data_IF_493089804433
#
_entry.id   IF_493089804433
#
_cell.length_a   1.000
_cell.length_b   1.000
_cell.length_c   1.000
_cell.angle_alpha   90.00
_cell.angle_beta   90.00
_cell.angle_gamma   90.00
#
_symmetry.space_group_name_H-M   'P 1'
#
loop_
_entity.id
_entity.type
_entity.pdbx_description
1 polymer ?
#
# COMPACT_ATOMS: atom_id res chain seq x y z
N UNK A 1 -35.97 6.51 8.81
CA UNK A 1 -37.24 6.31 8.25
C UNK A 1 -36.42 5.55 7.16
N UNK A 2 -37.18 4.06 6.95
CA UNK A 2 -36.07 3.68 5.60
C UNK A 2 -36.91 3.84 3.82
N UNK A 3 -37.58 5.04 4.09
CA UNK A 3 -38.03 5.14 2.68
C UNK A 3 -38.78 4.52 1.71
N UNK A 4 -39.78 4.47 0.68
CA UNK A 4 -40.94 4.04 0.56
C UNK A 4 -40.32 2.59 0.18
N UNK A 5 -40.91 1.23 -0.46
CA UNK A 5 -40.82 -0.09 0.10
C UNK A 5 -40.68 -0.52 -1.11
N UNK A 6 -39.93 -0.95 -1.97
CA UNK A 6 -39.50 -1.25 -3.12
C UNK A 6 -40.06 -2.91 -3.72
N UNK A 7 -40.51 -3.21 -2.66
CA UNK A 7 -41.48 -4.67 -3.24
C UNK A 7 -41.93 -4.97 -1.94
N UNK A 8 -43.46 -5.17 -1.80
CA UNK A 8 -44.61 -5.99 -1.32
C UNK A 8 -45.46 -7.10 -1.55
N UNK A 9 -44.89 -7.88 -0.76
CA UNK A 9 -45.23 -9.33 -1.25
C UNK A 9 -46.89 -9.85 -0.43
N UNK A 10 -47.26 -10.83 -1.04
CA UNK A 10 -48.63 -11.15 -1.53
C UNK A 10 -49.02 -11.41 0.14
N UNK A 11 -47.56 -11.82 1.25
CA UNK A 11 -48.00 -12.39 2.53
C UNK A 11 -47.96 -10.90 3.65
N UNK A 12 -47.62 -9.38 3.04
CA UNK A 12 -47.78 -8.93 3.96
C UNK A 12 -46.44 -8.51 4.12
N UNK A 13 -45.42 -8.94 3.49
CA UNK A 13 -44.05 -8.90 4.14
C UNK A 13 -43.80 -7.55 3.11
N UNK A 14 -42.53 -6.61 3.32
CA UNK A 14 -42.15 -4.95 2.72
C UNK A 14 -40.74 -5.28 2.41
N UNK A 15 -40.40 -4.97 1.49
CA UNK A 15 -39.14 -5.10 1.36
C UNK A 15 -38.77 -3.70 1.56
N UNK A 16 -37.35 -3.07 1.60
CA UNK A 16 -36.83 -1.61 1.52
C UNK A 16 -35.43 -1.87 1.06
N UNK A 17 -34.99 -0.90 -0.16
CA UNK A 17 -33.98 -0.81 -0.25
C UNK A 17 -33.27 0.10 0.85
N UNK A 18 -31.84 -0.55 1.28
CA UNK A 18 -31.20 0.25 1.90
C UNK A 18 -29.81 -0.01 1.71
N UNK A 19 -28.67 1.39 1.01
CA UNK A 19 -27.69 1.17 0.58
C UNK A 19 -27.68 0.31 -0.84
N UNK A 20 -26.60 -0.64 -0.77
CA UNK A 20 -26.54 -1.82 -1.71
C UNK A 20 -27.12 -3.30 -1.00
N UNK A 21 -28.07 -3.08 0.47
CA UNK A 21 -28.68 -4.24 0.80
C UNK A 21 -29.93 -3.85 1.00
N UNK A 22 -31.14 -4.97 1.00
CA UNK A 22 -32.49 -5.46 1.43
C UNK A 22 -32.82 -5.54 2.90
N UNK A 23 -33.62 -4.77 3.45
CA UNK A 23 -34.44 -5.31 4.86
C UNK A 23 -35.76 -5.60 4.05
N UNK A 24 -36.28 -6.90 4.71
CA UNK A 24 -36.98 -7.55 4.65
C UNK A 24 -37.93 -7.32 6.04
N UNK A 25 -38.95 -6.67 6.42
CA UNK A 25 -39.99 -6.76 7.59
C UNK A 25 -41.06 -7.49 6.96
N UNK A 26 -40.86 -8.60 7.60
CA UNK A 26 -42.19 -9.82 7.96
C UNK A 26 -43.23 -9.31 9.26
N UNK A 27 -44.92 -9.61 9.12
CA UNK A 27 -45.52 -9.31 10.11
C UNK A 27 -46.63 -10.18 9.84
N UNK A 28 -47.00 -10.65 10.99
CA UNK A 28 -48.10 -10.84 11.68
C UNK A 28 -49.42 -10.17 12.01
N UNK A 29 -50.57 -10.00 11.75
CA UNK A 29 -51.30 -9.19 12.13
C UNK A 29 -50.66 -7.99 12.10
N UNK A 30 -51.01 -6.45 13.27
CA UNK A 30 -50.33 -5.34 12.87
C UNK A 30 -48.55 -5.21 13.90
N UNK A 31 -48.52 -6.38 14.16
CA UNK A 31 -46.96 -7.08 14.40
C UNK A 31 -45.81 -7.25 13.63
N UNK A 32 -44.97 -6.24 13.78
CA UNK A 32 -43.53 -7.00 13.14
C UNK A 32 -43.21 -7.79 14.15
N UNK A 33 -42.87 -9.17 12.96
CA UNK A 33 -42.61 -10.38 13.57
C UNK A 33 -41.11 -11.03 13.14
N UNK A 34 -40.65 -9.95 12.09
CA UNK A 34 -38.92 -10.85 11.44
C UNK A 34 -38.40 -9.54 10.58
N UNK A 35 -37.33 -9.66 10.79
CA UNK A 35 -36.52 -8.79 10.19
C UNK A 35 -35.29 -9.18 9.61
N UNK A 36 -35.38 -9.13 8.54
CA UNK A 36 -33.79 -9.86 7.25
C UNK A 36 -33.44 -9.31 6.97
N UNK A 37 -32.06 -9.24 7.06
CA UNK A 37 -31.43 -8.12 5.78
C UNK A 37 -30.69 -9.18 5.08
N UNK A 38 -31.18 -8.62 3.69
CA UNK A 38 -30.19 -9.48 2.75
C UNK A 38 -29.43 -8.96 1.93
N UNK A 39 -28.29 -9.67 1.52
CA UNK A 39 -26.78 -8.90 1.17
C UNK A 39 -27.03 -9.31 -0.31
N UNK A 40 -27.48 -8.53 -1.53
CA UNK A 40 -26.82 -9.23 -2.88
C UNK A 40 -25.51 -9.33 -3.01
N UNK A 41 -25.32 -10.58 -3.91
CA UNK A 41 -23.80 -10.70 -4.33
C UNK A 41 -23.34 -9.64 -4.41
N UNK A 42 -21.76 -8.71 -4.52
CA UNK A 42 -21.71 -8.08 -5.31
C UNK A 42 -21.45 -8.21 -6.48
N UNK A 43 -21.40 -7.70 -7.64
CA UNK A 43 -21.35 -7.84 -9.24
C UNK A 43 -19.68 -7.55 -9.02
N UNK A 44 -19.58 -8.31 -10.40
CA UNK A 44 -17.49 -8.02 -10.96
C UNK A 44 -16.93 -7.11 -10.90
N UNK A 45 -16.04 -7.11 -11.27
CA UNK A 45 -14.97 -6.05 -11.15
C UNK A 45 -16.23 -4.86 -12.49
N UNK A 46 -15.66 -3.57 -11.84
CA UNK A 46 -16.40 -2.43 -13.21
C UNK A 46 -15.53 -2.56 -14.35
N UNK A 47 -15.89 -2.44 -15.23
CA UNK A 47 -14.96 -1.52 -16.62
C UNK A 47 -14.25 -0.98 -16.29
N UNK A 48 -13.64 -0.44 -17.30
CA UNK A 48 -12.24 0.62 -17.40
C UNK A 48 -10.96 0.51 -16.16
N UNK A 49 -10.58 1.59 -16.26
CA UNK A 49 -8.91 1.94 -15.69
C UNK A 49 -8.72 1.39 -14.20
N UNK A 50 -10.21 1.46 -13.75
CA UNK A 50 -10.26 1.53 -12.38
C UNK A 50 -9.76 -0.35 -12.08
N UNK A 51 -10.17 -1.10 -12.78
CA UNK A 51 -9.93 -2.61 -12.67
C UNK A 51 -8.98 -2.83 -12.09
N UNK A 52 -7.80 -2.24 -12.75
CA UNK A 52 -6.53 -2.69 -12.71
C UNK A 52 -5.97 -1.96 -11.11
N UNK A 53 -6.76 -1.44 -10.76
CA UNK A 53 -6.47 -0.58 -9.02
C UNK A 53 -6.91 -1.81 -8.21
N UNK A 54 -8.03 -2.53 -8.45
CA UNK A 54 -8.83 -3.57 -7.91
C UNK A 54 -8.23 -4.42 -8.28
N UNK A 55 -7.52 -5.09 -9.04
CA UNK A 55 -6.71 -6.58 -9.51
C UNK A 55 -5.37 -6.45 -8.46
N UNK A 56 -4.80 -5.52 -8.85
CA UNK A 56 -3.38 -5.51 -7.91
C UNK A 56 -3.71 -6.17 -6.49
N UNK A 57 -4.68 -5.53 -5.58
CA UNK A 57 -4.85 -5.67 -4.39
C UNK A 57 -4.83 -7.46 -4.34
N UNK A 58 -3.66 -7.70 -3.14
CA UNK A 58 -3.19 -8.81 -2.83
C UNK A 58 -2.18 -9.43 -3.16
N UNK A 59 -1.68 -9.07 -4.91
CA UNK A 59 -0.35 -9.12 -6.21
C UNK A 59 0.72 -8.78 -5.24
N UNK A 60 1.60 -9.50 -5.88
CA UNK A 60 2.89 -8.79 -5.02
C UNK A 60 3.60 -7.63 -5.73
N UNK A 61 4.04 -7.20 -4.97
CA UNK A 61 5.18 -6.04 -4.99
C UNK A 61 5.84 -6.67 -6.28
N UNK A 62 6.41 -5.51 -7.03
CA UNK A 62 7.36 -5.70 -8.31
C UNK A 62 6.66 -6.94 -9.66
N UNK A 63 5.05 -7.27 -8.85
CA UNK A 63 4.84 -8.41 -9.69
C UNK A 63 3.97 -7.12 -11.36
N UNK A 64 3.42 -8.31 -12.01
CA UNK A 64 2.78 -7.40 -13.44
C UNK A 64 1.48 -6.94 -13.35
N UNK A 65 0.59 -7.06 -12.11
CA UNK A 65 -0.46 -6.15 -12.00
C UNK A 65 0.02 -5.17 -11.44
N UNK A 66 1.33 -4.59 -10.14
CA UNK A 66 2.20 -3.58 -9.90
C UNK A 66 2.76 -2.68 -11.00
N UNK A 67 3.34 -3.80 -11.99
CA UNK A 67 3.52 -2.77 -12.93
C UNK A 67 2.61 -2.38 -14.09
N UNK A 68 1.51 -2.93 -13.84
CA UNK A 68 0.42 -2.39 -14.89
C UNK A 68 -0.35 -0.94 -14.10
N UNK A 69 -0.28 -0.95 -12.81
CA UNK A 69 -1.09 0.30 -12.08
C UNK A 69 -0.14 1.27 -12.15
N UNK A 70 1.41 0.82 -11.94
CA UNK A 70 2.43 1.99 -12.10
C UNK A 70 2.70 2.32 -14.08
N UNK A 71 2.33 1.61 -14.89
CA UNK A 71 1.91 2.48 -16.11
C UNK A 71 0.86 2.74 -16.40
N UNK A 72 0.05 3.05 -15.63
CA UNK A 72 -1.73 3.90 -15.75
C UNK A 72 -1.22 4.95 -14.60
N UNK A 73 -0.47 4.76 -13.74
CA UNK A 73 -0.12 6.04 -12.69
C UNK A 73 1.01 7.08 -13.40
N UNK A 74 2.24 6.36 -14.13
CA UNK A 74 2.70 7.63 -14.93
C UNK A 74 4.04 8.05 -13.45
N UNK A 75 4.43 8.84 -14.29
CA UNK A 75 5.63 9.58 -13.39
C UNK A 75 6.80 8.55 -12.66
N UNK A 76 7.68 9.14 -11.57
CA UNK A 76 8.30 8.48 -11.24
C UNK A 76 7.79 8.01 -9.45
N UNK A 77 8.14 6.69 -9.58
CA UNK A 77 7.60 6.15 -8.58
C UNK A 77 8.67 6.46 -7.36
N UNK A 78 8.13 7.00 -5.89
CA UNK A 78 8.74 6.95 -4.49
C UNK A 78 8.34 6.12 -3.46
N UNK A 79 9.68 5.74 -2.84
CA UNK A 79 8.99 4.99 -1.78
C UNK A 79 9.23 5.50 -0.58
N UNK A 80 8.20 5.33 0.64
CA UNK A 80 8.76 5.91 1.86
C UNK A 80 8.01 4.66 2.99
N UNK A 81 9.12 4.47 4.01
CA UNK A 81 8.80 3.47 4.60
C UNK A 81 8.30 4.26 6.26
N UNK A 82 7.57 3.46 7.36
CA UNK A 82 7.33 3.94 8.84
C UNK A 82 8.66 3.48 9.36
N UNK A 83 8.64 4.29 10.75
CA UNK A 83 10.02 3.75 11.59
C UNK A 83 9.90 2.41 12.04
N UNK A 84 10.69 1.95 12.04
CA UNK A 84 11.11 0.63 12.80
C UNK A 84 9.67 -0.12 13.24
N UNK A 85 9.46 -1.32 13.10
CA UNK A 85 8.29 -2.07 13.60
C UNK A 85 6.75 -2.47 12.86
N UNK A 86 7.24 -1.50 11.58
CA UNK A 86 6.31 -1.85 10.84
C UNK A 86 6.85 -2.17 9.23
N UNK A 87 6.11 -3.11 9.23
CA UNK A 87 6.24 -3.54 7.66
C UNK A 87 5.47 -3.15 6.54
N UNK A 88 4.55 -1.93 6.94
CA UNK A 88 3.78 -0.92 6.22
C UNK A 88 4.35 -0.11 5.05
N UNK A 89 4.66 -0.49 3.69
CA UNK A 89 5.44 0.62 2.92
C UNK A 89 4.19 1.43 2.12
N UNK A 90 4.47 3.00 1.64
CA UNK A 90 3.82 3.55 0.64
C UNK A 90 4.75 3.97 -0.67
N UNK A 91 4.31 3.49 -1.93
CA UNK A 91 5.00 3.33 -2.65
C UNK A 91 3.81 4.70 -3.56
N UNK A 92 4.15 6.25 -3.69
CA UNK A 92 3.72 7.45 -4.14
C UNK A 92 4.64 7.19 -5.81
N UNK A 93 3.22 7.81 -6.75
CA UNK A 93 3.38 8.17 -7.99
C UNK A 93 3.30 9.21 -8.19
N UNK A 94 3.96 10.41 -9.26
CA UNK A 94 4.17 12.01 -8.87
C UNK A 94 2.98 11.77 -10.38
N UNK A 95 1.97 10.69 -10.79
CA UNK A 95 0.96 11.20 -11.33
C UNK A 95 -0.41 10.65 -10.61
N UNK A 96 -0.16 10.80 -9.15
CA UNK A 96 -1.53 10.69 -8.23
C UNK A 96 -2.21 9.50 -7.78
N UNK A 97 -1.42 8.41 -7.85
CA UNK A 97 -1.45 7.54 -7.62
C UNK A 97 -0.69 6.80 -6.15
N UNK A 98 -1.19 5.97 -5.54
CA UNK A 98 -0.30 5.52 -4.26
C UNK A 98 -0.56 4.23 -3.98
N UNK A 99 0.15 3.25 -3.60
CA UNK A 99 0.05 2.04 -3.13
C UNK A 99 0.64 1.36 -1.75
N UNK A 100 -0.42 1.04 -0.91
CA UNK A 100 0.33 0.30 0.05
C UNK A 100 0.46 -0.65 0.18
N UNK A 101 1.88 -1.32 0.25
CA UNK A 101 2.67 -2.20 0.52
C UNK A 101 2.77 -3.23 1.96
N UNK A 102 2.32 -4.71 2.35
CA UNK A 102 2.32 -4.93 3.62
C UNK A 102 2.83 -6.55 3.01
N UNK A 103 3.82 -7.09 3.72
CA UNK A 103 4.16 -8.09 3.00
C UNK A 103 4.67 -8.46 2.31
N UNK A 104 5.28 -7.88 1.23
CA UNK A 104 5.81 -7.65 -0.19
C UNK A 104 4.25 -7.76 -1.15
N UNK A 105 3.37 -7.61 -0.30
CA UNK A 105 2.20 -7.59 -1.08
C UNK A 105 1.20 -6.52 -1.30
N UNK A 106 -0.13 -6.05 -2.08
CA UNK A 106 -0.69 -4.72 -2.06
C UNK A 106 -1.11 -4.76 -1.74
N UNK A 107 -1.45 -4.01 -0.27
CA UNK A 107 -3.07 -3.58 0.27
C UNK A 107 -4.17 -2.26 0.24
N UNK A 108 -3.61 -1.66 -0.47
CA UNK A 108 -4.08 -1.36 -0.94
C UNK A 108 -3.30 -0.21 -2.24
N UNK A 109 -4.52 0.43 -3.09
CA UNK A 109 -4.43 1.17 -4.02
C UNK A 109 -5.28 2.81 -3.27
N UNK A 110 -4.73 3.80 -3.82
CA UNK A 110 -5.71 5.20 -3.60
C UNK A 110 -5.55 6.43 -5.07
N UNK A 111 -6.29 6.82 -5.48
CA UNK A 111 -5.86 7.53 -6.99
C UNK A 111 -6.74 8.40 -5.89
N UNK A 112 -5.83 10.16 -6.44
CA UNK A 112 -6.41 11.33 -6.24
C UNK A 112 -6.83 12.05 -7.09
N UNK A 113 -8.18 12.63 -7.65
CA UNK A 113 -8.93 12.94 -8.43
C UNK A 113 -8.92 14.45 -8.70
N UNK A 114 -8.57 15.06 -7.38
CA UNK A 114 -8.27 16.80 -7.36
C UNK A 114 -7.05 16.50 -7.05
N UNK A 115 -6.43 18.39 -7.26
CA UNK A 115 -5.33 18.49 -6.58
C UNK A 115 -5.56 19.38 -5.48
N UNK A 116 -4.72 18.81 -4.47
CA UNK A 116 -4.63 19.08 -3.24
C UNK A 116 -2.66 19.37 -2.72
N UNK A 117 -2.64 20.59 -1.97
CA UNK A 117 -1.47 21.07 -1.55
C UNK A 117 -0.46 19.52 -1.52
N UNK A 118 0.46 19.65 -2.37
CA UNK A 118 1.41 18.72 -2.01
C UNK A 118 1.31 17.37 -2.84
N UNK A 119 0.20 17.07 -3.62
CA UNK A 119 0.11 16.12 -4.26
C UNK A 119 0.32 16.33 -5.58
N UNK A 120 0.25 14.87 -6.52
CA UNK A 120 -0.26 15.03 -7.83
C UNK A 120 -1.54 14.51 -7.83
N UNK A 121 -1.85 14.47 -9.12
CA UNK A 121 -3.88 14.41 -9.31
C UNK A 121 -3.43 13.27 -11.11
N UNK A 122 -4.29 12.10 -10.74
CA UNK A 122 -4.41 12.10 -11.83
C UNK A 122 -5.14 11.70 -13.31
N UNK A 123 -3.87 11.75 -13.94
CA UNK A 123 -4.57 12.51 -15.91
C UNK A 123 -5.44 11.78 -16.13
N UNK A 124 -5.95 10.50 -16.02
CA UNK A 124 -7.07 10.12 -16.67
C UNK A 124 -8.03 10.06 -16.15
N UNK A 125 -8.30 10.24 -15.17
CA UNK A 125 -9.45 10.58 -14.35
C UNK A 125 -10.86 9.81 -15.20
N UNK A 126 -10.95 10.20 -16.01
CA UNK A 126 -12.33 10.07 -17.41
C UNK A 126 -12.50 8.66 -17.91
N UNK A 127 -11.28 7.80 -17.67
CA UNK A 127 -10.58 6.66 -18.60
C UNK A 127 -11.27 5.38 -17.40
N UNK A 128 -11.45 6.10 -15.61
CA UNK A 128 -11.13 4.94 -14.69
C UNK A 128 -12.50 4.33 -14.77
N UNK A 129 -13.80 5.19 -15.19
CA UNK A 129 -14.99 4.04 -14.88
C UNK A 129 -15.61 4.82 -16.78
N UNK A 130 -16.17 3.28 -17.40
CA UNK A 130 -17.11 3.41 -18.43
C UNK A 130 -18.43 4.29 -18.11
N UNK A 131 -18.19 5.70 -18.96
CA UNK A 131 -19.38 6.56 -19.34
C UNK A 131 -18.97 7.30 -18.09
N UNK A 132 -18.39 7.31 -17.03
CA UNK A 132 -18.25 8.70 -15.76
C UNK A 132 -17.00 9.92 -16.51
N UNK A 133 -17.47 10.77 -16.03
CA UNK A 133 -17.15 12.25 -16.43
C UNK A 133 -15.78 12.18 -15.52
N UNK A 134 -14.59 12.86 -15.64
CA UNK A 134 -13.83 13.41 -14.93
C UNK A 134 -13.89 13.41 -14.12
N UNK A 135 -14.81 14.92 -13.52
CA UNK A 135 -14.94 14.60 -11.80
C UNK A 135 -16.33 14.72 -11.71
N UNK A 136 -16.48 13.27 -11.39
CA UNK A 136 -17.58 12.38 -11.03
C UNK A 136 -18.78 12.53 -10.00
N UNK A 137 -19.88 13.49 -10.41
CA UNK A 137 -20.59 13.37 -8.85
C UNK A 137 -20.87 11.77 -8.11
N UNK A 138 -21.51 12.18 -7.03
CA UNK A 138 -22.12 10.99 -6.73
C UNK A 138 -23.26 10.14 -7.64
N UNK A 139 -23.86 11.08 -8.20
CA UNK A 139 -24.84 10.58 -9.06
C UNK A 139 -24.33 9.71 -10.45
N UNK A 140 -23.25 10.02 -11.09
CA UNK A 140 -22.63 9.47 -11.85
C UNK A 140 -22.15 7.82 -11.32
N UNK A 141 -21.29 7.86 -10.26
CA UNK A 141 -20.71 6.88 -9.25
C UNK A 141 -22.11 6.22 -9.32
N UNK A 142 -22.79 6.46 -8.65
CA UNK A 142 -24.15 5.42 -8.46
C UNK A 142 -24.72 4.96 -9.80
N UNK A 143 -24.52 5.65 -11.19
CA UNK A 143 -24.93 5.01 -12.06
C UNK A 143 -23.69 4.22 -12.61
N UNK A 144 -22.72 4.75 -12.39
CA UNK A 144 -21.65 3.01 -13.00
C UNK A 144 -21.10 1.92 -11.70
N UNK A 145 -21.46 2.23 -10.40
CA UNK A 145 -21.57 1.44 -9.73
C UNK A 145 -22.47 0.91 -8.57
N UNK A 146 -23.56 1.44 -8.86
CA UNK A 146 -24.75 1.20 -8.31
C UNK A 146 -24.58 2.04 -6.79
N UNK A 147 -25.88 1.45 -5.96
CA UNK A 147 -26.04 1.81 -4.58
C UNK A 147 -24.44 1.90 -3.81
N UNK A 148 -23.58 2.53 -2.91
CA UNK A 148 -22.96 2.12 -2.32
C UNK A 148 -23.14 1.39 -1.25
N UNK A 149 -22.58 0.76 -0.53
CA UNK A 149 -22.90 -0.88 0.49
C UNK A 149 -22.42 -0.05 1.92
N UNK A 150 -22.06 1.31 1.93
CA UNK A 150 -22.28 2.07 3.29
C UNK A 150 -21.87 3.51 3.04
N UNK A 151 -22.46 4.52 3.75
CA UNK A 151 -22.11 5.95 3.39
C UNK A 151 -22.46 6.67 5.47
N UNK A 152 -20.98 7.59 4.99
CA UNK A 152 -20.81 7.96 6.41
C UNK A 152 -20.20 9.29 5.95
N UNK A 153 -21.11 10.15 5.92
CA UNK A 153 -21.24 12.06 5.71
C UNK A 153 -20.62 12.12 3.86
N UNK A 154 -19.13 12.73 4.03
CA UNK A 154 -18.48 12.26 2.87
C UNK A 154 -18.44 11.40 1.97
N UNK A 155 -18.02 9.98 2.88
CA UNK A 155 -17.68 9.02 2.18
C UNK A 155 -18.54 7.71 1.46
N UNK A 156 -18.58 7.15 0.87
CA UNK A 156 -19.20 5.92 0.33
C UNK A 156 -18.29 4.87 0.13
N UNK A 157 -18.61 3.74 0.15
CA UNK A 157 -17.96 2.34 0.07
C UNK A 157 -18.52 1.49 -1.14
N UNK A 158 -18.01 1.19 -1.55
CA UNK A 158 -18.92 0.53 -2.97
C UNK A 158 -18.02 -1.01 -3.14
N UNK A 159 -18.84 -1.84 -3.01
CA UNK A 159 -18.65 -3.30 -2.85
C UNK A 159 -18.25 -4.01 -4.00
N UNK A 160 -16.97 -4.45 -4.97
CA UNK A 160 -16.93 -5.22 -6.20
C UNK A 160 -16.07 -6.60 -6.29
N UNK A 161 -16.51 -7.20 -6.46
CA UNK A 161 -16.29 -8.57 -6.17
C UNK A 161 -15.66 -8.48 -5.05
N UNK A 162 -14.10 -9.34 -4.13
CA UNK A 162 -13.66 -9.44 -3.04
C UNK A 162 -12.88 -7.81 -2.58
N UNK A 163 -13.44 -6.48 -3.40
CA UNK A 163 -12.94 -5.51 -2.96
C UNK A 163 -13.92 -4.54 -2.64
N UNK A 164 -13.10 -3.65 -1.34
CA UNK A 164 -14.34 -2.50 -1.12
C UNK A 164 -13.55 -0.72 -2.03
N UNK A 165 -14.21 -0.26 -2.68
CA UNK A 165 -14.20 0.96 -3.07
C UNK A 165 -14.34 1.85 -2.38
N UNK A 166 -13.74 2.38 -1.85
CA UNK A 166 -13.97 3.73 -0.75
C UNK A 166 -14.17 5.04 -1.56
N UNK A 167 -14.75 6.01 -1.74
CA UNK A 167 -15.18 7.35 -2.59
C UNK A 167 -14.98 8.40 -1.07
N UNK A 168 -14.17 9.31 -1.68
CA UNK A 168 -14.35 10.63 -0.63
C UNK A 168 -14.49 11.69 -1.83
N UNK A 169 -15.85 12.57 -1.35
CA UNK A 169 -16.42 13.53 -1.83
C UNK A 169 -15.73 14.80 -1.23
N UNK A 170 -16.23 15.96 -2.41
CA UNK A 170 -15.59 17.23 -1.66
C UNK A 170 -16.77 17.93 -0.55
N UNK A 171 -16.95 19.12 0.12
CA UNK A 171 -17.87 19.93 0.65
C UNK A 171 -18.36 20.33 -0.77
N UNK A 172 -19.43 19.95 -0.27
CA UNK A 172 -20.91 21.07 -1.58
C UNK A 172 -22.26 20.48 -0.90
N UNK A 173 -22.67 21.59 -1.53
CA UNK A 173 -24.59 21.19 -1.79
C UNK A 173 -24.78 20.49 -2.68
N UNK A 174 -25.51 18.90 -2.89
CA UNK A 174 -26.00 18.53 -3.95
C UNK A 174 -24.98 17.83 -4.02
N UNK A 175 -24.15 16.91 -3.18
CA UNK A 175 -23.37 15.43 -3.08
C UNK A 175 -21.81 15.52 -4.01
N UNK A 176 -21.46 16.67 -3.58
CA UNK A 176 -19.87 17.05 -4.13
C UNK A 176 -19.32 15.92 -5.43
N UNK A 177 -18.05 16.66 -5.97
CA UNK A 177 -17.94 15.92 -6.73
C UNK A 177 -16.85 15.40 -6.01
N UNK A 178 -16.26 13.55 -6.43
CA UNK A 178 -15.12 12.83 -6.11
C UNK A 178 -13.97 13.33 -6.05
N UNK A 179 -13.28 13.21 -5.18
CA UNK A 179 -11.69 13.30 -5.00
C UNK A 179 -10.88 13.08 -4.63
N UNK A 180 -10.71 11.37 -3.50
CA UNK A 180 -10.44 10.42 -4.14
C UNK A 180 -10.74 8.99 -4.33
N UNK A 181 -10.00 7.77 -4.70
CA UNK A 181 -10.99 6.60 -4.90
C UNK A 181 -9.64 5.74 -4.42
N UNK A 182 -9.77 5.14 -2.73
CA UNK A 182 -9.27 3.91 -2.26
C UNK A 182 -9.64 2.59 -2.46
N UNK A 183 -8.98 1.45 -3.09
CA UNK A 183 -9.36 0.16 -3.23
C UNK A 183 -9.15 -0.36 -2.32
N UNK A 184 -9.29 -1.30 -1.35
CA UNK A 184 -9.06 -2.06 -0.47
C UNK A 184 -9.33 -3.59 -0.74
N UNK A 185 -8.89 -4.70 -0.06
CA UNK A 185 -9.60 -6.05 -0.18
C UNK A 185 -10.48 -5.66 0.44
N UNK A 186 -11.71 -6.68 0.55
CA UNK A 186 -13.10 -6.30 1.56
C UNK A 186 -12.88 -6.49 3.27
N UNK A 187 -13.05 -5.63 3.98
CA UNK A 187 -13.20 -5.83 5.17
C UNK A 187 -11.45 -5.46 5.90
N UNK A 188 -10.47 -5.18 5.18
CA UNK A 188 -9.44 -4.48 5.10
C UNK A 188 -9.56 -2.83 5.41
N UNK A 189 -9.18 -2.29 6.88
CA UNK A 189 -8.65 -1.14 6.67
C UNK A 189 -7.45 -0.46 6.61
N UNK A 190 -7.22 0.89 6.35
CA UNK A 190 -5.72 2.02 5.57
C UNK A 190 -5.90 2.71 6.40
N UNK A 191 -4.88 3.40 6.89
CA UNK A 191 -4.22 4.63 7.39
C UNK A 191 -3.18 5.48 6.12
N UNK A 192 -4.08 6.30 5.83
CA UNK A 192 -2.92 7.37 4.84
C UNK A 192 -2.19 8.06 5.85
N UNK A 193 -2.70 8.67 7.04
CA UNK A 193 -2.09 9.84 7.75
C UNK A 193 -0.64 9.18 8.32
N UNK A 194 -0.14 8.08 8.20
CA UNK A 194 1.35 7.34 8.99
C UNK A 194 2.08 8.47 8.43
N UNK A 195 3.14 8.28 9.67
CA UNK A 195 4.39 9.24 9.59
C UNK A 195 5.26 8.34 8.78
N UNK A 196 5.75 8.74 8.08
CA UNK A 196 6.57 8.13 7.03
C UNK A 196 7.64 9.10 6.30
N UNK A 197 9.32 8.20 6.27
CA UNK A 197 10.44 8.93 5.76
C UNK A 197 10.71 8.45 4.57
N UNK A 198 11.14 8.94 3.34
CA UNK A 198 12.00 8.66 2.36
C UNK A 198 12.62 7.85 2.11
N UNK A 199 12.31 6.30 1.88
CA UNK A 199 13.20 5.46 2.21
C UNK A 199 14.60 5.36 1.07
N UNK A 200 14.17 5.77 -0.51
CA UNK A 200 14.54 5.26 -1.03
C UNK A 200 14.04 3.65 -1.75
N UNK A 201 14.81 2.86 -2.22
CA UNK A 201 14.85 1.55 -2.71
C UNK A 201 15.45 0.44 -1.67
N UNK A 202 15.60 1.55 -0.62
CA UNK A 202 16.41 0.77 0.79
C UNK A 202 15.79 0.00 1.41
N UNK A 203 14.48 0.43 1.44
CA UNK A 203 13.17 -0.16 2.26
C UNK A 203 13.11 -1.85 1.66
N UNK A 204 13.38 -2.16 0.57
CA UNK A 204 12.91 -2.70 -0.43
C UNK A 204 14.18 -4.27 -0.05
N UNK A 205 15.41 -4.06 0.32
CA UNK A 205 16.09 -4.46 0.21
C UNK A 205 15.74 -5.28 2.09
N UNK A 206 14.82 -4.78 2.68
CA UNK A 206 14.66 -5.22 3.83
C UNK A 206 13.63 -6.87 3.47
N UNK A 207 12.52 -6.18 2.53
CA UNK A 207 11.55 -6.41 2.56
C UNK A 207 11.43 -7.94 1.41
N UNK A 208 12.55 -7.80 0.77
CA UNK A 208 13.12 -9.27 0.25
C UNK A 208 13.60 -9.97 0.88
N UNK A 209 14.24 -9.68 2.23
CA UNK A 209 14.69 -11.22 3.11
C UNK A 209 13.68 -11.85 3.36
N UNK A 210 13.93 -13.74 3.27
CA UNK A 210 13.18 -14.60 3.15
C UNK A 210 12.26 -14.66 2.50
N UNK A 211 11.97 -14.06 1.24
CA UNK A 211 11.33 -14.24 -0.08
C UNK A 211 11.93 -15.52 -0.84
N UNK A 212 11.30 -16.24 -2.03
CA UNK A 212 11.55 -17.34 -2.49
C UNK A 212 12.43 -16.60 -3.86
N UNK A 213 13.99 -17.12 -4.39
CA UNK A 213 14.20 -16.13 -5.60
C UNK A 213 13.38 -16.23 -6.98
N UNK A 214 12.32 -17.19 -6.89
CA UNK A 214 11.44 -16.55 -7.74
C UNK A 214 10.36 -15.55 -7.93
N UNK A 215 10.31 -14.67 -6.62
CA UNK A 215 9.47 -13.87 -6.33
C UNK A 215 9.67 -12.16 -7.15
N UNK A 216 8.58 -11.92 -7.79
CA UNK A 216 9.01 -10.53 -8.16
C UNK A 216 9.81 -9.24 -7.99
N UNK A 217 9.65 -9.30 -6.69
CA UNK A 217 10.16 -8.04 -6.03
C UNK A 217 11.75 -8.25 -5.79
N UNK A 218 12.07 -9.80 -5.84
CA UNK A 218 13.34 -10.32 -5.95
C UNK A 218 14.34 -9.60 -6.92
N UNK A 219 13.54 -10.46 -8.84
CA UNK A 219 13.84 -10.18 -9.29
C UNK A 219 14.07 -8.23 -10.08
N UNK A 220 12.89 -7.72 -9.50
CA UNK A 220 13.45 -6.23 -9.42
C UNK A 220 14.81 -5.80 -8.40
N UNK A 221 14.97 -6.59 -7.44
CA UNK A 221 16.49 -6.12 -6.75
C UNK A 221 17.33 -6.43 -7.04
N UNK A 222 16.95 -8.14 -8.04
CA UNK A 222 18.68 -8.36 -8.48
C UNK A 222 19.08 -7.22 -9.66
N UNK A 223 18.29 -6.85 -10.22
CA UNK A 223 18.01 -5.90 -11.42
C UNK A 223 18.83 -4.37 -11.16
N UNK A 224 19.40 -3.97 -9.89
CA UNK A 224 19.23 -3.02 -9.46
C UNK A 224 20.96 -3.12 -9.71
N UNK A 225 21.51 -2.24 -10.60
CA UNK A 225 23.11 -1.95 -10.81
C UNK A 225 23.89 -1.45 -9.54
N UNK A 226 24.67 -2.54 -8.88
CA UNK A 226 25.59 -2.49 -7.36
C UNK A 226 24.84 -3.16 -6.53
N UNK A 227 23.80 -4.15 -6.46
CA UNK A 227 23.31 -5.01 -5.54
C UNK A 227 23.65 -6.39 -6.40
N UNK A 228 24.40 -7.08 -4.87
CA UNK A 228 24.22 -8.23 -5.06
C UNK A 228 23.05 -8.84 -3.93
N UNK A 229 22.94 -10.25 -4.46
CA UNK A 229 21.52 -11.05 -3.40
C UNK A 229 22.25 -12.16 -2.86
N UNK A 230 22.70 -12.37 -1.66
CA UNK A 230 23.12 -14.21 -1.52
C UNK A 230 21.35 -15.08 -1.12
N UNK A 231 21.27 -15.99 -1.39
CA UNK A 231 20.14 -16.67 -1.61
C UNK A 231 21.10 -18.12 -0.88
N UNK A 232 19.85 -18.70 0.07
CA UNK A 232 20.12 -19.59 0.98
C UNK A 232 19.17 -20.67 0.91
N UNK A 233 19.17 -21.66 0.79
CA UNK A 233 17.86 -22.27 1.10
C UNK A 233 16.53 -22.50 -0.18
N UNK A 234 16.89 -21.79 -1.19
CA UNK A 234 16.11 -20.86 -2.14
C UNK A 234 15.38 -19.85 -1.69
N UNK A 235 15.64 -18.90 -0.62
CA UNK A 235 14.98 -18.08 -0.11
C UNK A 235 16.56 -16.72 -0.20
N UNK A 236 16.24 -15.59 -0.58
CA UNK A 236 17.22 -14.51 0.12
C UNK A 236 17.28 -14.35 1.37
N UNK A 237 18.61 -14.20 1.48
CA UNK A 237 19.37 -14.16 3.20
C UNK A 237 20.06 -13.35 3.06
N UNK A 238 20.69 -12.38 2.15
CA UNK A 238 21.49 -11.13 2.32
C UNK A 238 20.97 -10.21 0.76
N UNK A 239 21.58 -9.12 1.43
CA UNK A 239 21.23 -7.85 0.18
C UNK A 239 22.79 -7.25 0.35
N UNK A 240 23.72 -7.32 -0.42
CA UNK A 240 25.11 -6.16 -0.82
C UNK A 240 25.22 -5.83 -1.20
N UNK A 241 25.62 -4.20 -0.92
CA UNK A 241 25.24 -3.25 -1.48
C UNK A 241 26.93 -2.48 -1.42
N UNK A 242 27.77 -2.62 -2.46
CA UNK A 242 29.04 -1.68 -2.57
C UNK A 242 30.25 -3.07 -2.58
N UNK A 243 30.07 -3.70 -2.43
CA UNK A 243 31.77 -4.68 -2.87
C UNK A 243 32.16 -4.82 -4.40
N UNK A 244 32.81 -5.51 -4.63
CA UNK A 244 34.67 -5.36 -5.16
C UNK A 244 33.88 -4.93 -6.38
N UNK A 245 33.91 -3.89 -7.08
CA UNK A 245 33.77 -3.21 -8.34
C UNK A 245 32.87 -1.90 -7.76
N UNK A 246 31.93 -1.84 -7.23
CA UNK A 246 31.09 -1.02 -7.22
C UNK A 246 31.02 0.59 -6.03
N UNK A 247 31.28 1.70 -6.72
CA UNK A 247 31.68 2.39 -5.79
C UNK A 247 30.69 3.25 -4.76
N UNK A 248 31.00 3.85 -3.98
CA UNK A 248 30.17 3.98 -3.04
C UNK A 248 29.02 4.93 -3.47
N UNK A 249 29.29 5.89 -4.50
CA UNK A 249 28.53 6.75 -5.32
C UNK A 249 27.27 6.56 -5.32
N UNK A 250 26.90 4.63 -5.23
CA UNK A 250 25.93 3.79 -5.51
C UNK A 250 25.03 3.88 -4.30
N UNK A 251 25.50 4.17 -3.13
CA UNK A 251 24.96 4.07 -1.92
C UNK A 251 23.08 5.57 -2.19
N UNK A 252 23.86 6.51 -2.21
CA UNK A 252 23.14 7.96 -2.50
C UNK A 252 21.42 7.26 -3.49
N UNK A 253 21.93 6.33 -4.63
CA UNK A 253 21.19 6.25 -5.49
C UNK A 253 20.13 5.33 -4.88
N UNK A 254 20.25 4.18 -3.22
CA UNK A 254 19.29 3.63 -2.66
C UNK A 254 18.54 4.36 -1.73
N UNK A 255 19.23 5.24 -1.10
CA UNK A 255 18.84 5.85 -0.15
C UNK A 255 18.69 7.54 -0.54
N UNK A 256 17.00 8.15 -0.31
CA UNK A 256 16.62 9.20 -0.73
C UNK A 256 17.63 10.42 0.52
N UNK A 257 18.42 11.67 0.00
CA UNK A 257 19.18 12.24 0.87
C UNK A 257 20.31 11.59 0.98
N UNK A 258 20.99 10.84 0.78
CA UNK A 258 22.20 10.38 1.05
C UNK A 258 23.33 11.25 0.40
N UNK A 259 24.60 11.72 0.80
CA UNK A 259 25.67 11.75 -0.36
C UNK A 259 26.25 10.71 -1.04
N UNK A 260 26.76 11.63 -2.02
CA UNK A 260 27.48 10.54 -3.07
C UNK A 260 28.74 9.86 -2.20
N UNK A 261 29.42 10.72 -1.40
CA UNK A 261 30.32 10.02 -0.17
C UNK A 261 29.75 9.72 0.84
N UNK A 262 29.36 8.95 1.50
CA UNK A 262 28.27 8.56 2.71
C UNK A 262 29.27 8.39 3.67
N UNK A 263 29.40 8.89 5.00
CA UNK A 263 30.04 8.37 6.11
C UNK A 263 29.09 7.94 6.92
N UNK A 264 29.31 6.86 7.83
CA UNK A 264 28.54 6.23 9.26
C UNK A 264 27.64 7.00 9.48
N UNK A 265 27.66 8.33 9.89
CA UNK A 265 26.89 9.87 10.30
C UNK A 265 25.94 9.83 8.97
N UNK A 266 25.55 9.66 8.26
CA UNK A 266 24.72 9.95 7.14
C UNK A 266 23.55 9.01 6.81
N UNK A 267 23.45 7.61 7.87
CA UNK A 267 22.85 6.65 8.02
C UNK A 267 21.39 7.06 8.28
N UNK A 268 20.42 6.97 7.68
CA UNK A 268 19.46 7.87 8.57
C UNK A 268 18.06 6.83 8.89
N UNK A 269 18.60 5.73 8.89
CA UNK A 269 17.97 3.78 9.72
C UNK A 269 17.59 4.15 11.01
N UNK A 270 17.76 5.74 11.94
CA UNK A 270 17.78 5.51 13.54
C UNK A 270 19.30 5.44 13.97
N UNK A 271 19.09 5.46 15.16
CA UNK A 271 20.39 4.94 15.93
C UNK A 271 21.32 3.65 15.86
N UNK A 272 22.48 3.10 15.89
CA UNK A 272 22.69 1.67 15.89
C UNK A 272 22.52 0.70 17.14
N UNK A 273 22.21 -0.07 17.18
CA UNK A 273 22.33 -0.93 18.36
C UNK A 273 23.46 -1.59 18.54
N UNK A 274 24.40 -1.40 17.89
CA UNK A 274 26.01 -1.60 17.97
C UNK A 274 26.28 -0.41 17.43
N UNK A 275 27.45 0.17 17.37
CA UNK A 275 28.69 0.74 16.85
C UNK A 275 30.09 0.28 17.60
N UNK A 276 30.84 -0.11 16.45
CA UNK A 276 32.13 -0.58 16.87
C UNK A 276 33.12 0.52 16.08
N UNK A 277 34.45 0.19 15.81
CA UNK A 277 35.63 1.13 15.13
C UNK A 277 34.65 1.18 13.57
N UNK A 278 34.95 -0.22 13.04
CA UNK A 278 34.45 -0.26 11.84
C UNK A 278 32.98 -0.47 11.37
N UNK A 279 32.35 -0.70 12.19
CA UNK A 279 30.97 -1.83 12.07
C UNK A 279 29.61 -1.02 12.74
N UNK A 280 28.78 -0.45 12.12
CA UNK A 280 27.47 -0.13 12.54
C UNK A 280 26.46 -1.53 12.84
N UNK A 281 25.45 -1.80 13.40
CA UNK A 281 24.49 -2.53 13.10
C UNK A 281 23.25 -2.15 13.71
N UNK A 282 22.35 -2.41 12.96
CA UNK A 282 20.90 -1.51 13.49
C UNK A 282 20.08 -3.20 13.02
N UNK A 283 18.99 -3.64 14.02
CA UNK A 283 18.23 -4.63 14.15
C UNK A 283 16.95 -3.75 13.75
N UNK A 284 15.94 -4.78 13.15
CA UNK A 284 14.69 -4.48 12.42
C UNK A 284 13.85 -6.20 12.86
N UNK A 285 12.92 -5.58 12.63
CA UNK A 285 11.90 -7.02 12.26
C UNK A 285 11.91 -7.70 11.34
N UNK A 286 12.10 -7.22 10.47
CA UNK A 286 12.70 -7.82 8.67
C UNK A 286 14.11 -9.05 9.14
N UNK A 287 15.01 -8.35 10.02
CA UNK A 287 16.35 -8.45 9.55
C UNK A 287 17.38 -7.41 10.22
N UNK A 288 18.64 -7.44 9.73
CA UNK A 288 19.47 -6.63 10.19
C UNK A 288 19.91 -6.08 8.89
N UNK A 289 20.68 -4.52 9.14
CA UNK A 289 21.34 -3.62 8.32
C UNK A 289 23.06 -3.70 9.34
N UNK A 290 23.93 -4.03 8.22
CA UNK A 290 25.57 -3.79 9.02
C UNK A 290 25.76 -2.96 7.75
N UNK A 291 26.24 -1.75 8.54
CA UNK A 291 27.07 -0.88 7.75
C UNK A 291 28.24 -0.71 8.53
N UNK A 292 29.51 -0.88 6.99
CA UNK A 292 30.77 -1.40 7.24
C UNK A 292 31.73 -0.29 6.61
N UNK A 293 32.70 0.29 7.64
CA UNK A 293 33.42 1.22 6.86
C UNK A 293 34.81 0.81 6.81
N UNK A 294 35.72 0.21 5.92
CA UNK A 294 37.04 0.06 6.29
C UNK A 294 37.87 1.01 6.68
N UNK A 295 38.25 2.39 6.84
CA UNK A 295 38.69 3.31 7.32
C UNK A 295 37.90 3.77 8.56
N UNK A 296 36.87 3.04 8.84
CA UNK A 296 36.72 3.59 9.94
C UNK A 296 35.64 4.77 9.99
N UNK A 297 35.28 5.32 9.17
CA UNK A 297 34.59 6.79 8.61
C UNK A 297 33.55 6.76 7.12
N UNK A 298 34.33 6.22 6.39
CA UNK A 298 33.51 6.50 4.75
C UNK A 298 32.83 4.94 5.01
N UNK A 299 31.40 5.08 4.52
CA UNK A 299 30.71 3.57 4.15
C UNK A 299 31.42 3.08 2.59
N UNK A 300 32.19 1.66 3.35
CA UNK A 300 32.32 1.03 2.07
C UNK A 300 31.14 -0.09 1.41
N UNK A 301 30.79 -1.01 2.48
CA UNK A 301 29.76 -1.58 1.89
C UNK A 301 28.60 -1.66 3.23
N UNK A 302 27.35 -1.69 2.70
CA UNK A 302 26.10 -2.00 3.18
C UNK A 302 25.68 -3.37 3.08
N UNK A 303 25.51 -4.30 3.89
CA UNK A 303 25.00 -5.97 4.37
C UNK A 303 23.42 -5.30 4.98
N UNK A 304 22.33 -5.85 4.28
CA UNK A 304 21.06 -6.20 4.89
C UNK A 304 20.99 -7.57 4.85
N UNK A 305 20.54 -8.21 6.16
CA UNK A 305 20.59 -9.87 5.99
C UNK A 305 20.05 -10.34 7.37
N UNK A 306 19.22 -11.25 6.59
CA UNK A 306 18.21 -11.85 7.31
C UNK A 306 18.60 -12.10 9.08
N UNK A 307 20.04 -12.64 8.99
CA UNK A 307 20.71 -13.17 10.57
C UNK A 307 21.53 -11.88 10.82
N UNK A 308 22.15 -11.96 12.19
CA UNK A 308 22.96 -11.18 12.59
C UNK A 308 24.13 -11.30 12.13
N UNK A 309 25.27 -10.59 11.78
CA UNK A 309 26.91 -10.79 11.44
C UNK A 309 27.29 -11.55 12.31
N UNK A 310 27.70 -12.82 12.04
CA UNK A 310 28.34 -13.72 13.17
C UNK A 310 29.85 -13.68 13.82
N UNK A 311 30.37 -12.12 13.31
CA UNK A 311 31.96 -12.25 13.71
C UNK A 311 31.82 -10.49 14.75
N UNK A 312 30.46 -10.25 15.46
CA UNK A 312 30.19 -9.39 15.85
C UNK A 312 29.13 -9.86 17.08
N UNK A 313 29.50 -9.39 18.50
CA UNK A 313 28.53 -9.64 19.24
C UNK A 313 27.36 -8.70 19.48
N UNK A 314 26.43 -8.92 18.46
CA UNK A 314 25.17 -8.45 18.13
C UNK A 314 24.12 -8.84 18.96
N UNK A 315 23.51 -8.75 19.87
CA UNK A 315 21.89 -8.98 20.49
C UNK A 315 20.74 -8.37 19.86
N UNK A 316 19.89 -9.14 19.46
CA UNK A 316 18.47 -8.16 18.68
C UNK A 316 17.92 -7.56 20.13
N UNK A 317 17.54 -5.76 20.00
CA UNK A 317 17.35 -5.23 20.90
C UNK A 317 15.82 -5.72 21.41
N UNK A 318 15.70 -5.68 23.09
CA UNK A 318 14.67 -6.44 23.48
C UNK A 318 14.10 -5.45 24.21
N UNK A 319 12.69 -4.65 24.45
CA UNK A 319 11.81 -3.84 25.06
C UNK A 319 12.13 -4.19 26.38
N UNK A 320 11.56 -5.39 26.56
CA UNK A 320 11.85 -6.08 28.15
C UNK A 320 13.25 -6.41 28.73
N UNK A 321 14.24 -6.13 28.09
CA UNK A 321 15.40 -6.64 28.51
C UNK A 321 17.02 -5.79 28.50
N UNK A 322 16.66 -4.72 27.98
CA UNK A 322 18.11 -3.78 27.66
C UNK A 322 17.33 -2.19 28.32
N UNK A 323 16.73 -2.26 29.32
CA UNK A 323 16.44 -1.15 29.83
C UNK A 323 17.58 -0.77 30.93
#
# INVERSE_FOLDING_TARGET
MLGDPVEVSADGSVVHAVEAGRVRLGFAGDGLVEISLERPPSEGLPEGGIRAFLEVLGEPDGGAACRAVAALAGGTARRWAVSSGFLRRLIAFDGGVELQVEDARVLSSRIRLVNEAGGGVYRHAGGLLVGVPRSPSRDDLHRALGPPAATSGSVELHRRGGCDLVVEYGPGAAGGIAREMTAVPTGTSVSHGIHRWRSGEFALFLDVLGLEESHPLVGQVRNLAGVRLGVHGGVVAEVVIGDAGHRTERLAAFVDGMPGEPTRTDVPFGRPSYVGDRDDLRDFDQGWIHVHAADGTSISTITISREAPRALDAHRWTWHRDR
#
